data_IF_603465441525
#
_entry.id   IF_603465441525
#
_cell.length_a   1.000
_cell.length_b   1.000
_cell.length_c   1.000
_cell.angle_alpha   90.00
_cell.angle_beta   90.00
_cell.angle_gamma   90.00
#
_symmetry.space_group_name_H-M   'P 1'
#
loop_
_entity.id
_entity.type
_entity.pdbx_description
1 polymer ?
#
# COMPACT_ATOMS: atom_id res chain seq x y z
N UNK A 1 10.87 -19.69 67.84
CA UNK A 1 12.11 -19.53 67.77
C UNK A 1 12.56 -18.40 66.82
N UNK A 2 12.71 -17.25 66.94
CA UNK A 2 13.53 -16.98 68.08
C UNK A 2 14.91 -16.89 68.23
N UNK A 3 16.09 -15.56 67.49
CA UNK A 3 17.16 -15.32 67.91
C UNK A 3 17.97 -14.71 66.60
N UNK A 4 17.65 -13.74 66.40
CA UNK A 4 18.47 -11.85 66.70
C UNK A 4 19.38 -12.74 67.74
N UNK A 5 20.36 -12.16 67.82
CA UNK A 5 21.60 -11.60 68.55
C UNK A 5 23.03 -11.46 67.68
N UNK A 6 23.95 -10.14 67.78
CA UNK A 6 24.32 -9.20 68.52
C UNK A 6 25.33 -8.08 68.06
N UNK A 7 25.60 -7.25 68.01
CA UNK A 7 25.91 -5.83 68.27
C UNK A 7 27.60 -6.12 68.79
N UNK A 8 28.24 -5.11 68.62
CA UNK A 8 29.19 -4.20 69.38
C UNK A 8 29.82 -3.33 69.00
N UNK A 9 29.69 -2.02 68.97
CA UNK A 9 30.29 -0.57 69.23
C UNK A 9 31.21 -0.39 70.06
N UNK A 10 32.35 0.14 69.62
CA UNK A 10 33.65 0.44 70.91
C UNK A 10 33.94 1.91 70.38
N UNK A 11 33.58 3.25 71.19
CA UNK A 11 33.59 4.22 71.14
C UNK A 11 35.02 4.99 71.55
N UNK A 12 35.17 6.32 72.17
CA UNK A 12 36.02 7.22 72.92
C UNK A 12 37.13 7.63 72.43
N UNK A 13 37.02 8.94 72.44
CA UNK A 13 37.39 9.75 73.62
C UNK A 13 36.80 11.23 73.06
N UNK A 14 36.33 12.20 73.81
CA UNK A 14 36.14 13.06 74.35
C UNK A 14 37.49 14.47 74.01
N UNK A 15 37.55 15.96 74.25
CA UNK A 15 36.42 16.54 75.43
C UNK A 15 37.02 18.22 74.40
N UNK A 16 36.17 19.30 74.93
CA UNK A 16 36.05 20.10 76.27
C UNK A 16 36.21 21.34 75.89
N UNK A 17 34.81 22.03 76.42
CA UNK A 17 34.68 23.44 77.13
C UNK A 17 34.32 24.29 76.06
N UNK A 18 32.94 25.10 76.26
CA UNK A 18 32.21 25.59 77.25
C UNK A 18 32.80 27.34 77.33
N UNK A 19 32.05 28.58 76.49
CA UNK A 19 31.34 29.45 77.56
C UNK A 19 31.19 30.19 76.33
N UNK A 20 30.03 31.56 76.70
CA UNK A 20 29.46 32.37 75.32
C UNK A 20 30.36 33.96 75.29
N UNK A 21 30.53 33.76 74.49
CA UNK A 21 30.63 35.35 73.93
C UNK A 21 30.05 36.35 73.12
N UNK A 22 29.27 37.17 73.39
CA UNK A 22 28.49 38.24 72.49
C UNK A 22 29.90 39.38 72.03
N UNK A 23 29.76 39.19 70.62
CA UNK A 23 30.24 40.74 69.80
C UNK A 23 29.73 40.55 69.08
N UNK A 24 29.27 41.91 68.81
CA UNK A 24 28.85 42.62 67.75
C UNK A 24 29.98 43.10 66.49
N UNK A 25 29.48 42.40 65.06
CA UNK A 25 29.70 42.98 63.95
C UNK A 25 30.93 43.23 63.58
N UNK A 26 31.49 43.14 62.23
CA UNK A 26 32.08 43.38 61.49
C UNK A 26 31.65 43.10 60.16
N UNK A 27 30.98 43.80 58.96
CA UNK A 27 30.08 43.37 57.48
C UNK A 27 31.55 43.16 56.91
N UNK A 28 31.97 41.80 56.50
CA UNK A 28 32.42 41.71 55.16
C UNK A 28 32.14 41.18 53.79
N UNK A 29 32.82 42.08 53.07
CA UNK A 29 31.99 41.93 51.60
C UNK A 29 32.12 40.37 51.13
N UNK A 30 31.08 40.23 50.32
CA UNK A 30 30.97 38.75 50.04
C UNK A 30 32.14 38.30 48.99
N UNK A 31 32.95 37.28 49.16
CA UNK A 31 33.76 36.78 47.78
C UNK A 31 32.95 36.23 46.59
N UNK A 32 33.24 36.90 45.47
CA UNK A 32 32.44 36.23 43.82
C UNK A 32 32.93 34.95 43.79
N UNK A 33 31.92 34.12 43.39
CA UNK A 33 32.19 32.37 43.03
C UNK A 33 31.81 32.86 41.53
N UNK A 34 33.38 32.34 40.56
CA UNK A 34 32.95 31.85 39.23
C UNK A 34 31.87 31.48 38.57
N UNK A 35 30.56 32.32 38.21
CA UNK A 35 29.63 31.69 37.59
C UNK A 35 29.89 31.01 36.34
N UNK A 36 29.00 29.31 36.45
CA UNK A 36 29.42 28.65 35.64
C UNK A 36 28.63 29.59 34.33
N UNK A 37 29.20 29.33 32.66
CA UNK A 37 28.43 29.66 31.77
C UNK A 37 27.40 28.78 31.05
N UNK A 38 26.23 28.75 31.62
CA UNK A 38 25.38 28.02 31.23
C UNK A 38 25.16 28.52 29.59
N UNK A 39 25.68 26.85 28.31
CA UNK A 39 25.24 27.45 27.46
C UNK A 39 23.84 27.28 26.70
N UNK A 40 23.54 28.06 25.74
CA UNK A 40 22.46 28.25 25.35
C UNK A 40 21.66 26.99 25.11
N UNK A 41 20.30 26.73 25.18
CA UNK A 41 19.93 25.23 25.01
C UNK A 41 20.06 25.12 23.55
N UNK A 42 20.32 24.17 23.40
CA UNK A 42 19.78 24.27 21.78
C UNK A 42 18.35 23.46 21.25
N UNK A 43 18.02 24.38 20.21
CA UNK A 43 16.88 24.68 19.34
C UNK A 43 16.34 23.28 19.68
N UNK A 44 15.12 22.75 20.24
CA UNK A 44 14.81 21.53 19.60
C UNK A 44 14.38 21.35 18.55
N UNK A 45 14.51 20.47 17.57
CA UNK A 45 13.94 20.58 16.17
C UNK A 45 12.77 20.76 15.89
N UNK A 46 11.72 21.88 15.66
CA UNK A 46 10.78 21.92 15.20
C UNK A 46 10.69 20.55 14.29
N UNK A 47 9.02 20.14 14.76
CA UNK A 47 8.95 18.29 14.76
C UNK A 47 8.73 19.26 12.30
N UNK A 48 9.37 18.43 11.71
CA UNK A 48 8.93 18.86 10.64
C UNK A 48 7.21 18.49 10.33
N UNK A 49 6.94 19.21 9.61
CA UNK A 49 5.35 19.21 9.08
C UNK A 49 4.88 17.80 8.75
N UNK A 50 4.19 17.33 9.32
CA UNK A 50 3.86 16.10 8.65
C UNK A 50 2.86 16.15 7.15
N UNK A 51 3.73 15.00 6.10
CA UNK A 51 3.01 15.15 5.43
C UNK A 51 1.99 15.69 4.80
N UNK A 52 1.47 16.58 3.90
CA UNK A 52 0.39 16.48 3.69
C UNK A 52 -0.28 15.88 2.75
N UNK A 53 -0.97 14.76 2.89
CA UNK A 53 -1.46 13.34 2.90
C UNK A 53 -2.46 14.23 1.52
N UNK A 54 -2.73 14.37 0.18
CA UNK A 54 -3.36 14.94 -0.91
C UNK A 54 -5.05 13.98 -1.01
N UNK A 55 -4.87 12.63 -0.64
CA UNK A 55 -5.79 12.20 -1.23
C UNK A 55 -6.41 12.66 0.15
N UNK A 56 -6.50 13.00 1.58
CA UNK A 56 -7.55 13.42 2.16
C UNK A 56 -8.02 14.79 2.08
N UNK A 57 -8.04 15.70 0.98
CA UNK A 57 -8.87 16.78 0.70
C UNK A 57 -9.33 16.99 -0.48
N UNK A 58 -9.13 15.37 -1.17
CA UNK A 58 -9.88 15.65 -2.67
C UNK A 58 -11.47 14.73 -2.45
N UNK A 59 -11.88 14.90 -3.84
CA UNK A 59 -13.19 13.85 -3.57
C UNK A 59 -12.49 13.20 -5.43
N UNK A 60 -12.72 11.90 -4.93
CA UNK A 60 -12.46 10.20 -6.33
C UNK A 60 -13.73 10.40 -7.16
N UNK A 61 -13.23 10.31 -8.05
CA UNK A 61 -14.54 10.09 -8.94
C UNK A 61 -13.99 8.33 -9.91
N UNK A 62 -14.84 7.39 -9.52
CA UNK A 62 -15.14 6.03 -10.26
C UNK A 62 -15.30 6.07 -11.56
N UNK A 63 -14.64 6.09 -12.36
CA UNK A 63 -14.69 5.56 -14.45
C UNK A 63 -14.14 4.33 -14.30
N UNK A 64 -15.72 3.92 -15.13
CA UNK A 64 -15.36 2.88 -15.84
C UNK A 64 -14.83 3.09 -17.25
N UNK A 65 -13.89 3.03 -17.87
CA UNK A 65 -13.24 3.66 -19.10
C UNK A 65 -14.07 2.91 -20.62
N UNK A 66 -14.55 1.40 -20.64
CA UNK A 66 -15.35 1.20 -21.60
C UNK A 66 -17.06 1.69 -21.38
N UNK A 67 -17.30 2.58 -20.61
CA UNK A 67 -18.58 2.74 -20.28
C UNK A 67 -18.84 4.53 -19.94
N UNK A 68 -18.06 4.95 -19.81
CA UNK A 68 -17.79 6.24 -19.77
C UNK A 68 -18.04 7.18 -21.14
N UNK A 69 -17.35 7.51 -21.97
CA UNK A 69 -17.51 8.39 -22.89
C UNK A 69 -16.78 7.31 -24.30
N UNK A 70 -17.22 7.18 -25.49
CA UNK A 70 -16.76 6.75 -26.81
C UNK A 70 -16.47 8.02 -27.63
N UNK A 71 -15.24 7.95 -27.61
CA UNK A 71 -14.68 9.20 -28.57
C UNK A 71 -14.43 8.67 -30.71
N UNK A 72 -14.57 7.28 -30.32
CA UNK A 72 -13.89 7.10 -31.99
C UNK A 72 -15.54 6.38 -32.80
N UNK A 73 -16.69 6.18 -32.18
CA UNK A 73 -17.86 5.64 -32.50
C UNK A 73 -17.78 4.23 -32.76
N UNK A 74 -17.06 3.33 -32.13
CA UNK A 74 -16.77 2.16 -32.01
C UNK A 74 -17.90 0.73 -30.97
N UNK A 75 -18.11 2.12 -29.84
CA UNK A 75 -19.59 2.04 -29.11
C UNK A 75 -19.11 1.01 -27.79
N UNK A 76 -17.27 1.64 -27.45
CA UNK A 76 -16.38 1.49 -26.08
C UNK A 76 -16.20 2.80 -25.98
N UNK A 77 -16.30 2.94 -24.74
CA UNK A 77 -15.24 4.01 -23.68
C UNK A 77 -14.27 4.25 -24.06
N UNK A 78 -12.94 5.44 -24.44
CA UNK A 78 -11.40 5.06 -24.21
C UNK A 78 -11.35 6.58 -23.42
N UNK A 79 -9.88 6.20 -23.80
CA UNK A 79 -8.80 7.23 -22.61
C UNK A 79 -9.11 9.18 -23.30
N UNK A 80 -9.33 9.09 -24.64
CA UNK A 80 -9.46 10.20 -25.37
C UNK A 80 -10.84 10.67 -25.16
N UNK A 81 -12.13 10.01 -25.02
CA UNK A 81 -12.96 10.06 -24.55
C UNK A 81 -13.14 10.52 -22.93
N UNK A 82 -12.83 10.20 -22.34
CA UNK A 82 -12.04 10.66 -20.52
C UNK A 82 -11.68 11.99 -20.63
N UNK A 83 -10.47 12.06 -21.89
CA UNK A 83 -10.07 13.34 -22.03
C UNK A 83 -10.88 14.78 -22.44
N UNK A 84 -12.04 14.33 -23.25
CA UNK A 84 -13.32 15.14 -23.91
C UNK A 84 -13.96 15.53 -22.75
N UNK A 85 -14.23 15.27 -21.78
CA UNK A 85 -15.29 15.23 -20.56
C UNK A 85 -13.97 15.52 -19.62
N UNK A 86 -12.90 15.93 -19.74
CA UNK A 86 -12.40 16.92 -18.59
C UNK A 86 -12.95 17.81 -18.05
N UNK A 87 -13.30 18.71 -18.70
CA UNK A 87 -14.08 19.94 -18.26
C UNK A 87 -15.50 19.82 -17.55
N UNK A 88 -16.46 18.54 -17.84
CA UNK A 88 -16.97 18.29 -16.57
C UNK A 88 -16.72 17.31 -15.19
N UNK A 89 -15.45 16.94 -15.61
CA UNK A 89 -15.06 16.24 -14.41
C UNK A 89 -14.56 17.33 -13.35
N UNK A 90 -13.62 18.13 -13.83
CA UNK A 90 -12.83 19.87 -13.86
C UNK A 90 -12.03 20.33 -14.72
N UNK A 91 -13.11 21.65 -14.85
CA UNK A 91 -12.60 22.48 -15.76
C UNK A 91 -11.25 23.44 -15.41
N UNK A 92 -11.27 22.79 -14.22
CA UNK A 92 -9.30 23.72 -14.21
C UNK A 92 -9.63 25.17 -13.28
N UNK A 93 -10.60 25.71 -13.28
CA UNK A 93 -11.15 27.33 -12.91
C UNK A 93 -11.77 27.06 -11.34
N UNK A 94 -11.24 27.44 -10.56
CA UNK A 94 -11.96 27.77 -9.48
C UNK A 94 -12.74 28.37 -8.83
N UNK A 95 -13.33 29.48 -9.68
CA UNK A 95 -14.30 30.22 -9.74
C UNK A 95 -15.21 29.69 -10.62
N UNK A 96 -15.29 28.75 -11.36
CA UNK A 96 -16.39 28.40 -11.80
C UNK A 96 -17.27 27.40 -10.82
N UNK A 97 -18.21 26.59 -10.69
CA UNK A 97 -19.35 25.86 -10.06
C UNK A 97 -20.24 24.39 -11.02
N UNK A 98 -19.58 24.40 -12.06
CA UNK A 98 -20.67 23.86 -13.32
C UNK A 98 -19.91 22.65 -13.50
N UNK A 99 -18.71 22.37 -13.42
CA UNK A 99 -17.79 21.24 -13.41
C UNK A 99 -18.59 20.38 -11.84
N UNK A 100 -17.75 18.94 -11.44
CA UNK A 100 -17.60 18.25 -10.91
C UNK A 100 -16.66 18.66 -9.95
N UNK A 101 -15.72 19.51 -9.25
CA UNK A 101 -14.57 19.70 -8.90
C UNK A 101 -13.94 18.94 -8.39
N UNK A 102 -13.69 17.33 -8.43
CA UNK A 102 -12.89 16.59 -8.44
C UNK A 102 -11.20 16.50 -8.01
N UNK A 103 -10.91 16.58 -7.47
CA UNK A 103 -9.29 16.33 -7.35
C UNK A 103 -8.68 14.66 -7.95
N UNK A 104 -9.35 13.58 -7.72
CA UNK A 104 -8.99 12.70 -7.93
C UNK A 104 -9.87 11.59 -8.93
N UNK A 105 -9.19 10.87 -9.85
CA UNK A 105 -10.05 9.61 -10.46
C UNK A 105 -9.23 8.54 -10.14
N UNK A 106 -10.64 7.35 -9.94
CA UNK A 106 -10.14 5.96 -10.02
C UNK A 106 -10.54 5.21 -10.88
N UNK A 107 -9.69 4.79 -11.87
CA UNK A 107 -9.70 3.77 -13.19
C UNK A 107 -10.51 2.22 -12.66
N UNK A 108 -11.21 1.56 -12.99
CA UNK A 108 -11.50 0.23 -12.86
C UNK A 108 -10.54 -0.56 -14.09
N UNK A 109 -10.23 -1.76 -14.03
CA UNK A 109 -9.12 -2.14 -14.60
C UNK A 109 -9.00 -2.05 -15.95
N UNK A 110 -7.72 -1.64 -16.31
CA UNK A 110 -7.25 -0.65 -17.57
C UNK A 110 -6.22 -1.31 -18.14
N UNK A 111 -5.70 -2.91 -17.61
CA UNK A 111 -5.30 -3.90 -18.41
C UNK A 111 -5.78 -4.49 -19.51
N UNK A 112 -4.93 -5.40 -20.37
CA UNK A 112 -5.38 -6.62 -20.96
C UNK A 112 -6.09 -7.56 -20.88
N UNK A 113 -7.53 -7.44 -20.46
CA UNK A 113 -8.22 -9.20 -20.54
C UNK A 113 -9.37 -9.40 -20.87
N UNK A 114 -9.65 -10.71 -20.97
CA UNK A 114 -10.82 -11.39 -21.85
C UNK A 114 -12.36 -11.05 -21.84
N UNK A 115 -12.41 -10.54 -20.19
CA UNK A 115 -13.20 -10.05 -19.60
C UNK A 115 -14.00 -8.77 -19.99
N UNK A 116 -15.41 -8.45 -19.85
CA UNK A 116 -15.99 -7.22 -19.51
C UNK A 116 -15.42 -6.15 -18.59
N UNK A 117 -15.28 -6.69 -17.50
CA UNK A 117 -15.18 -6.07 -16.18
C UNK A 117 -13.13 -5.80 -15.91
N UNK A 118 -12.77 -6.60 -16.81
CA UNK A 118 -11.07 -6.53 -16.94
C UNK A 118 -10.54 -6.95 -15.34
N UNK A 119 -10.95 -7.74 -14.62
CA UNK A 119 -10.28 -8.22 -13.66
C UNK A 119 -9.41 -9.15 -14.05
N UNK A 120 -9.44 -9.90 -14.57
CA UNK A 120 -8.63 -11.37 -15.11
C UNK A 120 -7.62 -10.77 -16.34
N UNK A 121 -6.64 -10.33 -15.66
CA UNK A 121 -5.53 -9.29 -16.43
C UNK A 121 -4.56 -10.88 -17.60
N UNK A 122 -4.27 -10.15 -18.29
CA UNK A 122 -3.44 -11.05 -19.19
C UNK A 122 -2.05 -10.35 -19.59
N UNK A 123 -2.03 -9.31 -19.51
CA UNK A 123 -0.67 -7.96 -19.46
C UNK A 123 -0.63 -7.34 -18.35
N UNK A 124 0.30 -7.13 -17.31
CA UNK A 124 0.17 -6.26 -16.49
C UNK A 124 0.74 -4.76 -16.88
N UNK A 125 1.79 -5.06 -18.20
CA UNK A 125 2.66 -3.71 -18.61
C UNK A 125 2.01 -3.17 -19.83
N UNK A 126 0.21 -3.81 -19.95
CA UNK A 126 0.29 -2.31 -21.24
C UNK A 126 -1.18 -2.26 -20.60
N UNK A 127 -2.34 -1.61 -21.42
CA UNK A 127 -3.52 -0.84 -21.59
C UNK A 127 -4.08 -1.72 -22.29
N UNK A 128 -5.37 -1.73 -21.87
CA UNK A 128 -6.20 -2.63 -22.83
C UNK A 128 -6.57 -2.08 -24.33
N UNK A 129 -6.53 -2.53 -25.24
CA UNK A 129 -6.10 -2.02 -26.81
C UNK A 129 -8.05 -1.54 -27.14
N UNK A 130 -9.07 -1.83 -26.66
CA UNK A 130 -10.24 -1.57 -26.21
C UNK A 130 -10.26 -0.06 -25.97
N UNK A 131 -9.18 0.42 -25.28
CA UNK A 131 -9.44 1.80 -24.17
C UNK A 131 -8.34 2.82 -25.21
N UNK A 132 -7.28 2.40 -25.88
CA UNK A 132 -6.59 3.16 -26.90
C UNK A 132 -5.10 2.21 -26.87
N UNK A 133 -3.98 3.23 -26.79
CA UNK A 133 -2.72 3.11 -26.27
C UNK A 133 -2.11 3.71 -25.41
N UNK A 134 -1.00 3.18 -24.88
CA UNK A 134 -0.28 4.06 -23.56
C UNK A 134 0.33 5.12 -24.29
N UNK A 135 0.15 5.79 -25.14
CA UNK A 135 0.42 6.67 -25.38
C UNK A 135 -1.03 7.57 -25.16
N UNK A 136 -2.41 7.11 -25.56
CA UNK A 136 -3.38 7.94 -24.95
C UNK A 136 -3.49 7.69 -23.88
N UNK A 137 -2.70 6.84 -23.45
CA UNK A 137 -2.78 6.97 -21.72
C UNK A 137 -2.18 8.03 -20.98
N UNK A 138 -0.82 7.96 -21.36
CA UNK A 138 -0.04 8.99 -20.95
C UNK A 138 -0.81 10.44 -21.42
N UNK A 139 -1.20 10.77 -22.49
CA UNK A 139 -1.98 11.62 -22.68
C UNK A 139 -2.84 12.75 -21.63
N UNK A 140 -3.73 11.45 -21.29
CA UNK A 140 -4.93 11.61 -20.49
C UNK A 140 -4.04 11.78 -18.84
N UNK A 141 -3.24 11.02 -18.73
CA UNK A 141 -2.44 11.63 -17.14
C UNK A 141 -2.11 12.81 -17.50
N UNK A 142 -1.46 13.33 -18.41
CA UNK A 142 -1.00 14.68 -18.29
C UNK A 142 -1.76 16.12 -18.19
N UNK A 143 -3.09 15.43 -18.70
CA UNK A 143 -4.26 16.39 -18.83
C UNK A 143 -5.27 16.66 -17.68
N UNK A 144 -5.32 15.06 -16.83
CA UNK A 144 -5.14 15.32 -15.23
C UNK A 144 -4.35 16.15 -14.36
N UNK A 145 -3.15 15.38 -14.42
CA UNK A 145 -2.05 16.61 -14.25
C UNK A 145 -2.04 18.15 -14.26
N UNK A 146 -2.49 18.18 -15.48
CA UNK A 146 -2.62 19.61 -16.02
C UNK A 146 -3.88 21.10 -15.29
N UNK A 147 -5.08 19.88 -14.44
CA UNK A 147 -5.91 20.33 -14.03
C UNK A 147 -5.72 19.87 -12.12
N UNK A 148 -4.53 19.36 -12.13
CA UNK A 148 -4.12 18.94 -10.22
C UNK A 148 -5.23 18.02 -9.97
N UNK A 149 -5.64 17.21 -10.99
CA UNK A 149 -6.27 16.01 -10.59
C UNK A 149 -5.52 14.69 -10.37
N UNK A 150 -5.09 14.09 -9.61
CA UNK A 150 -4.61 12.50 -9.47
C UNK A 150 -5.46 11.62 -10.09
N UNK A 151 -4.59 10.55 -10.11
CA UNK A 151 -5.19 9.68 -11.34
C UNK A 151 -4.59 8.23 -10.49
N UNK A 152 -5.42 6.86 -10.36
CA UNK A 152 -4.75 5.82 -9.16
C UNK A 152 -6.01 5.37 -10.36
N UNK A 153 -5.41 3.64 -10.42
CA UNK A 153 -5.90 2.68 -11.41
C UNK A 153 -6.24 1.11 -10.25
N UNK A 154 -6.96 0.49 -10.52
CA UNK A 154 -7.21 -0.65 -10.29
C UNK A 154 -5.99 -1.34 -10.30
N UNK A 155 -5.04 -2.14 -9.53
CA UNK A 155 -4.26 -3.38 -9.58
C UNK A 155 -4.81 -4.28 -8.63
N UNK A 156 -4.76 -5.49 -9.91
CA UNK A 156 -5.21 -6.69 -9.17
C UNK A 156 -3.83 -7.55 -8.80
N UNK A 157 -3.71 -7.41 -7.85
CA UNK A 157 -2.50 -8.23 -7.53
C UNK A 157 -2.48 -9.72 -6.96
N UNK A 158 -3.87 -10.35 -6.33
CA UNK A 158 -4.26 -11.47 -6.65
C UNK A 158 -4.01 -12.62 -7.62
N UNK A 159 -4.44 -12.74 -8.48
CA UNK A 159 -4.45 -13.74 -9.56
C UNK A 159 -4.39 -12.81 -11.10
N UNK A 160 -4.40 -13.93 -11.92
CA UNK A 160 -4.40 -13.56 -13.48
C UNK A 160 -5.60 -13.91 -14.00
N UNK A 161 -5.81 -13.77 -15.48
CA UNK A 161 -6.47 -14.37 -16.67
C UNK A 161 -5.70 -16.06 -16.56
N UNK A 162 -6.73 -16.97 -17.22
CA UNK A 162 -6.43 -18.24 -17.13
C UNK A 162 -5.43 -18.06 -18.91
N UNK A 163 -6.11 -16.87 -19.13
CA UNK A 163 -4.86 -16.10 -20.50
C UNK A 163 -3.52 -15.88 -20.69
N UNK A 164 -3.30 -15.54 -19.48
CA UNK A 164 -1.92 -14.80 -18.70
C UNK A 164 -1.07 -15.58 -19.45
N UNK A 165 -0.04 -15.74 -19.91
CA UNK A 165 1.36 -16.14 -20.35
C UNK A 165 1.95 -17.21 -19.54
N UNK A 166 1.76 -16.32 -17.89
CA UNK A 166 2.94 -17.15 -17.44
C UNK A 166 1.28 -17.89 -16.34
N UNK A 167 0.38 -18.06 -16.20
CA UNK A 167 -0.34 -19.39 -16.03
C UNK A 167 -0.30 -20.20 -17.17
N UNK A 168 0.10 -20.23 -18.91
CA UNK A 168 -0.64 -21.06 -20.02
C UNK A 168 1.37 -21.95 -19.62
N UNK A 169 2.49 -20.73 -19.42
CA UNK A 169 3.74 -21.66 -19.14
C UNK A 169 3.60 -22.80 -18.30
N UNK A 170 3.20 -22.05 -16.61
CA UNK A 170 3.13 -23.26 -15.61
C UNK A 170 2.00 -23.78 -15.60
N UNK A 171 1.43 -24.26 -16.87
CA UNK A 171 0.89 -25.58 -16.87
C UNK A 171 2.15 -26.96 -17.37
N UNK A 172 2.82 -26.92 -17.59
CA UNK A 172 4.58 -27.60 -17.40
C UNK A 172 5.18 -27.34 -16.04
N UNK A 173 4.94 -28.55 -15.75
CA UNK A 173 5.89 -28.65 -14.16
C UNK A 173 7.37 -28.21 -14.48
N UNK A 174 7.58 -28.15 -15.78
CA UNK A 174 9.43 -28.06 -15.64
C UNK A 174 9.75 -26.44 -16.45
N UNK A 175 8.48 -25.53 -16.17
CA UNK A 175 8.40 -24.34 -16.48
C UNK A 175 8.90 -23.56 -14.92
N UNK A 176 9.35 -22.35 -15.49
CA UNK A 176 10.10 -21.44 -14.17
C UNK A 176 8.60 -20.72 -13.85
N UNK A 177 8.05 -21.09 -14.48
CA UNK A 177 6.86 -20.45 -14.06
C UNK A 177 5.40 -21.22 -13.63
N UNK A 178 6.14 -22.27 -13.45
CA UNK A 178 5.30 -23.64 -12.37
C UNK A 178 4.57 -23.14 -11.40
N UNK A 179 5.30 -22.80 -10.29
CA UNK A 179 5.31 -22.64 -9.03
C UNK A 179 4.97 -20.61 -8.64
N UNK A 180 4.71 -19.83 -9.58
CA UNK A 180 4.11 -19.26 -10.14
C UNK A 180 2.51 -19.31 -9.77
N UNK A 181 1.81 -20.17 -9.44
CA UNK A 181 0.25 -20.74 -9.48
C UNK A 181 0.67 -21.76 -8.13
N UNK A 182 -0.67 -21.92 -7.59
CA UNK A 182 -0.80 -23.10 -6.65
C UNK A 182 -0.67 -23.88 -7.51
N UNK A 183 -0.85 -25.70 -7.60
CA UNK A 183 -0.96 -26.60 -8.06
C UNK A 183 -1.34 -28.09 -6.86
N UNK A 184 -2.04 -28.82 -7.65
CA UNK A 184 -2.47 -29.87 -6.92
C UNK A 184 -2.54 -31.02 -7.39
N UNK A 185 -1.98 -32.16 -6.84
CA UNK A 185 -2.24 -33.72 -8.39
C UNK A 185 -3.29 -34.32 -8.09
N UNK A 186 -3.98 -33.45 -7.03
CA UNK A 186 -5.77 -34.62 -6.63
C UNK A 186 -6.88 -32.84 -6.09
N UNK A 187 -7.53 -33.50 -5.95
CA UNK A 187 -8.61 -32.12 -5.75
C UNK A 187 -8.55 -31.77 -4.27
N UNK A 188 -8.09 -30.97 -3.21
CA UNK A 188 -7.96 -31.21 -2.37
C UNK A 188 -9.65 -30.82 -0.98
N UNK A 189 -10.87 -31.08 -2.19
CA UNK A 189 -12.03 -30.02 -1.59
C UNK A 189 -11.79 -29.58 -0.19
N UNK A 190 -11.01 -28.25 -0.29
CA UNK A 190 -11.15 -27.49 0.74
C UNK A 190 -12.06 -26.23 0.06
N UNK A 191 -13.26 -25.82 0.60
CA UNK A 191 -13.92 -24.84 0.35
C UNK A 191 -13.06 -23.42 0.66
N UNK A 192 -13.64 -22.62 -0.53
CA UNK A 192 -13.67 -21.16 -0.62
C UNK A 192 -14.34 -20.35 0.63
N UNK A 193 -14.27 -18.97 1.13
CA UNK A 193 -14.44 -18.41 1.55
C UNK A 193 -16.05 -18.26 2.16
N UNK A 194 -16.72 -17.92 0.27
CA UNK A 194 -18.20 -18.14 0.60
C UNK A 194 -18.20 -19.60 0.29
N UNK A 195 -18.32 -20.70 0.96
CA UNK A 195 -18.05 -22.35 0.17
C UNK A 195 -18.87 -22.61 -0.93
N UNK A 196 -17.61 -21.93 -1.94
CA UNK A 196 -17.17 -22.27 -3.15
C UNK A 196 -16.38 -23.22 -3.46
N UNK A 197 -16.10 -24.07 -4.84
CA UNK A 197 -15.06 -24.60 -5.30
C UNK A 197 -13.94 -23.90 -5.77
N UNK A 198 -13.20 -23.85 -5.01
CA UNK A 198 -11.81 -22.95 -4.87
C UNK A 198 -10.77 -23.92 -6.08
N UNK A 199 -11.02 -24.90 -6.49
CA UNK A 199 -9.55 -25.90 -6.79
C UNK A 199 -10.61 -26.20 -7.93
N UNK A 200 -9.41 -25.91 -9.29
CA UNK A 200 -10.04 -25.68 -10.77
C UNK A 200 -9.33 -27.12 -11.17
N UNK A 201 -9.71 -28.03 -12.17
CA UNK A 201 -9.24 -29.44 -12.68
C UNK A 201 -8.76 -28.21 -14.24
N UNK A 202 -7.43 -28.11 -14.74
CA UNK A 202 -6.77 -27.79 -16.09
C UNK A 202 -6.99 -29.65 -16.38
N UNK A 203 -7.60 -29.06 -18.20
CA UNK A 203 -7.58 -30.15 -18.61
C UNK A 203 -6.20 -30.78 -19.36
N UNK A 204 -4.90 -29.89 -19.48
CA UNK A 204 -3.39 -29.89 -20.25
C UNK A 204 -3.14 -30.84 -19.73
N UNK A 205 -3.03 -30.46 -17.98
CA UNK A 205 -2.05 -31.52 -17.71
C UNK A 205 -3.05 -32.58 -16.30
N UNK A 206 -4.53 -32.43 -16.45
CA UNK A 206 -4.84 -33.18 -15.44
C UNK A 206 -4.70 -32.84 -14.19
N UNK A 207 -3.97 -31.61 -13.49
CA UNK A 207 -3.56 -31.26 -12.02
C UNK A 207 -5.13 -30.11 -11.83
N UNK A 208 -4.74 -29.73 -10.35
CA UNK A 208 -5.86 -28.76 -10.05
C UNK A 208 -5.15 -27.69 -9.68
N UNK A 209 -5.69 -26.49 -10.06
CA UNK A 209 -5.26 -25.04 -9.47
C UNK A 209 -6.28 -24.34 -8.61
N UNK A 210 -5.29 -23.86 -7.58
CA UNK A 210 -6.62 -22.96 -6.73
C UNK A 210 -6.33 -21.30 -7.49
N UNK A 211 -7.91 -20.68 -7.52
CA UNK A 211 -8.55 -19.86 -7.57
C UNK A 211 -9.67 -19.43 -7.25
N UNK A 212 -9.72 -18.67 -6.03
CA UNK A 212 -10.55 -18.28 -4.83
C UNK A 212 -11.61 -17.83 -5.37
N UNK A 213 -11.69 -17.09 -6.73
CA UNK A 213 -12.72 -16.39 -7.11
C UNK A 213 -13.75 -17.00 -8.20
N UNK A 214 -13.23 -17.62 -9.29
CA UNK A 214 -13.81 -18.68 -10.10
C UNK A 214 -12.43 -18.82 -11.09
N UNK A 215 -12.89 -20.56 -11.76
CA UNK A 215 -11.73 -21.08 -12.82
C UNK A 215 -10.91 -20.06 -13.59
N UNK A 216 -11.71 -18.73 -14.19
CA UNK A 216 -10.44 -18.53 -15.02
C UNK A 216 -9.82 -17.84 -14.15
N UNK A 217 -9.93 -17.49 -13.10
CA UNK A 217 -9.16 -16.48 -12.56
C UNK A 217 -7.73 -17.42 -11.60
N UNK A 218 -6.83 -17.91 -11.62
CA UNK A 218 -5.99 -18.75 -10.92
C UNK A 218 -5.15 -17.24 -10.16
N UNK A 219 -5.44 -18.26 -9.11
CA UNK A 219 -4.61 -17.38 -7.59
C UNK A 219 -3.04 -17.30 -8.23
N UNK A 220 -2.17 -16.44 -8.19
CA UNK A 220 -0.75 -15.89 -7.97
C UNK A 220 -0.28 -16.77 -6.59
N UNK A 221 0.88 -17.49 -6.78
CA UNK A 221 1.43 -18.37 -5.46
C UNK A 221 2.50 -17.20 -4.94
N UNK A 222 2.01 -16.63 -3.67
CA UNK A 222 3.02 -15.50 -3.24
C UNK A 222 3.99 -16.17 -2.36
N UNK A 223 3.80 -17.75 -2.05
CA UNK A 223 5.14 -17.97 -1.14
C UNK A 223 6.56 -18.33 -1.93
N UNK A 224 5.97 -18.53 -3.76
CA UNK A 224 7.14 -17.96 -4.56
C UNK A 224 7.52 -16.40 -4.68
N UNK A 225 8.78 -16.23 -3.86
CA UNK A 225 9.48 -14.85 -4.05
C UNK A 225 9.53 -14.33 -5.54
N UNK A 226 9.47 -15.01 -6.59
CA UNK A 226 9.83 -13.95 -7.53
C UNK A 226 8.41 -13.87 -8.31
N UNK A 227 6.96 -14.06 -7.52
CA UNK A 227 5.77 -13.50 -8.01
C UNK A 227 6.06 -12.33 -6.69
N UNK A 228 6.72 -12.04 -5.93
CA UNK A 228 6.35 -11.29 -5.01
C UNK A 228 7.42 -10.03 -6.10
N UNK A 229 8.39 -10.80 -5.96
CA UNK A 229 9.25 -9.38 -7.04
C UNK A 229 8.84 -8.26 -8.17
N UNK A 230 8.17 -9.39 -8.99
CA UNK A 230 7.23 -9.24 -10.65
C UNK A 230 6.22 -8.20 -9.71
N UNK A 231 5.31 -8.64 -8.53
CA UNK A 231 4.17 -7.31 -8.80
C UNK A 231 5.04 -6.29 -7.94
N UNK A 232 6.16 -6.46 -7.07
CA UNK A 232 6.82 -4.75 -7.50
C UNK A 232 7.36 -4.21 -8.56
N UNK A 233 7.82 -4.72 -9.80
CA UNK A 233 8.45 -4.07 -11.08
C UNK A 233 6.96 -3.68 -11.23
N UNK A 234 5.61 -4.64 -11.68
CA UNK A 234 4.93 -4.83 -11.90
C UNK A 234 4.20 -3.20 -11.16
N UNK A 235 4.26 -2.74 -9.91
CA UNK A 235 4.07 -1.40 -9.44
C UNK A 235 4.64 -0.23 -10.06
N UNK A 236 6.31 -0.77 -9.46
CA UNK A 236 7.36 0.37 -9.83
C UNK A 236 6.98 1.00 -11.65
N UNK A 237 6.73 -0.04 -12.27
CA UNK A 237 6.57 0.68 -13.67
C UNK A 237 5.51 1.45 -14.00
N UNK A 238 4.39 1.30 -13.30
CA UNK A 238 3.19 2.09 -13.15
C UNK A 238 3.21 3.40 -12.61
N UNK A 239 3.80 3.40 -11.48
CA UNK A 239 4.14 4.31 -10.73
C UNK A 239 5.38 5.42 -10.99
N UNK A 240 6.72 4.96 -11.55
CA UNK A 240 7.88 5.32 -12.42
C UNK A 240 7.94 5.72 -13.78
N UNK A 241 7.56 4.64 -14.44
CA UNK A 241 7.48 4.55 -16.27
C UNK A 241 6.31 5.26 -16.64
N UNK A 242 5.15 4.99 -16.13
CA UNK A 242 3.95 5.27 -16.71
C UNK A 242 3.43 6.96 -15.98
N UNK A 243 3.43 7.01 -14.77
CA UNK A 243 3.59 8.26 -13.95
C UNK A 243 1.94 8.35 -13.51
N UNK A 244 1.43 6.66 -12.82
CA UNK A 244 0.15 7.02 -12.02
C UNK A 244 0.53 7.26 -10.58
N UNK A 245 -0.86 7.83 -9.86
CA UNK A 245 -0.36 8.40 -8.72
C UNK A 245 -0.87 7.66 -7.40
N UNK A 246 -1.11 6.48 -7.93
CA UNK A 246 -1.67 5.04 -7.14
C UNK A 246 -2.60 4.20 -7.31
N UNK A 247 -2.88 3.38 -6.58
CA UNK A 247 -3.63 2.32 -6.76
C UNK A 247 -4.59 1.83 -5.68
N UNK A 248 -5.59 1.19 -6.54
CA UNK A 248 -6.81 0.64 -5.55
C UNK A 248 -6.27 -0.75 -5.97
N UNK A 249 -6.59 -1.35 -4.81
CA UNK A 249 -5.91 -2.62 -4.62
C UNK A 249 -6.78 -3.62 -4.30
N UNK A 250 -7.41 -4.42 -5.95
CA UNK A 250 -8.11 -5.73 -5.82
C UNK A 250 -8.02 -6.70 -5.12
N UNK A 251 -8.92 -7.56 -4.48
CA UNK A 251 -8.72 -8.54 -3.41
C UNK A 251 -7.61 -8.82 -2.46
N UNK A 252 -7.61 -7.48 -1.92
CA UNK A 252 -6.30 -7.28 -1.23
C UNK A 252 -6.09 -8.03 0.09
N UNK A 253 -7.40 -9.07 0.74
CA UNK A 253 -7.44 -10.01 1.43
C UNK A 253 -6.65 -11.01 1.24
N UNK A 254 -6.61 -11.85 0.02
CA UNK A 254 -6.73 -12.92 -0.56
C UNK A 254 -5.19 -13.66 -0.68
N UNK A 255 -4.10 -12.59 -0.81
CA UNK A 255 -3.03 -13.03 -1.39
C UNK A 255 -2.16 -14.51 -1.05
N UNK A 256 -2.77 -14.67 0.08
CA UNK A 256 -1.79 -15.74 1.07
C UNK A 256 -3.27 -16.80 1.23
N UNK A 257 -3.13 -17.98 1.37
CA UNK A 257 -4.01 -19.55 1.45
C UNK A 257 -3.41 -20.40 2.05
N UNK A 258 -3.51 -20.78 3.45
CA UNK A 258 -3.28 -22.33 3.87
C UNK A 258 -4.53 -23.06 4.80
N UNK A 259 -4.79 -23.46 3.63
CA UNK A 259 -5.90 -24.67 4.06
C UNK A 259 -7.23 -23.38 4.00
N UNK A 260 -7.87 -23.85 5.38
CA UNK A 260 -8.95 -22.89 5.53
C UNK A 260 -9.15 -21.85 5.66
N UNK A 261 -7.27 -21.26 6.02
CA UNK A 261 -7.49 -19.62 6.39
C UNK A 261 -7.03 -19.47 5.21
N UNK A 262 -7.62 -18.46 4.29
CA UNK A 262 -7.71 -17.79 2.83
C UNK A 262 -7.75 -16.39 2.74
N UNK A 263 -8.22 -15.72 3.88
CA UNK A 263 -7.99 -14.31 3.84
C UNK A 263 -7.02 -13.70 4.77
N UNK A 264 -7.03 -12.29 5.22
CA UNK A 264 -6.64 -11.87 6.19
C UNK A 264 -5.16 -12.62 7.32
N UNK A 265 -4.45 -13.19 6.40
CA UNK A 265 -3.13 -14.24 6.92
C UNK A 265 -2.47 -13.05 7.04
N UNK A 266 -1.48 -13.33 8.23
CA UNK A 266 -0.36 -12.46 8.63
C UNK A 266 0.64 -12.10 7.59
N UNK A 267 0.50 -12.77 6.61
CA UNK A 267 1.71 -13.08 5.42
C UNK A 267 1.19 -12.32 4.29
N UNK A 268 -0.32 -12.21 4.32
CA UNK A 268 -0.65 -11.19 3.74
C UNK A 268 -0.77 -9.91 4.02
N UNK A 269 -0.55 -8.95 5.32
CA UNK A 269 -0.96 -8.44 6.15
C UNK A 269 1.03 -7.88 6.02
N UNK A 270 1.98 -8.80 6.04
CA UNK A 270 3.14 -8.62 6.11
C UNK A 270 3.43 -8.30 4.41
N UNK A 271 2.99 -8.64 3.65
CA UNK A 271 4.00 -8.40 2.31
C UNK A 271 3.20 -7.02 1.84
N UNK A 272 1.78 -6.61 2.27
CA UNK A 272 1.07 -5.08 1.84
C UNK A 272 1.74 -3.86 2.91
N UNK A 273 3.01 -4.63 3.99
CA UNK A 273 3.48 -4.13 4.63
C UNK A 273 4.71 -3.08 3.90
N UNK A 274 5.70 -4.58 3.93
CA UNK A 274 6.66 -4.96 2.84
C UNK A 274 6.70 -4.01 1.25
N UNK A 275 5.32 -4.32 0.75
CA UNK A 275 4.79 -3.60 -0.68
C UNK A 275 4.94 -1.76 0.00
N UNK A 276 4.14 -1.72 0.95
CA UNK A 276 3.82 -0.18 0.97
C UNK A 276 5.46 0.40 1.13
N UNK A 277 5.90 -0.26 1.80
CA UNK A 277 7.20 0.59 1.98
C UNK A 277 8.30 0.08 0.92
N UNK A 278 8.33 -0.02 -0.19
CA UNK A 278 8.96 -0.43 -1.34
C UNK A 278 8.34 0.54 -2.52
N UNK A 279 6.76 1.18 -2.62
CA UNK A 279 5.81 1.92 -3.42
C UNK A 279 6.29 3.09 -3.38
N UNK A 280 6.59 3.31 -1.91
CA UNK A 280 7.05 4.55 -1.04
C UNK A 280 8.59 5.42 -1.18
N UNK A 281 9.31 4.36 -1.39
CA UNK A 281 10.81 4.44 -1.76
C UNK A 281 10.40 4.57 -3.42
N UNK A 282 9.81 4.26 -4.57
CA UNK A 282 9.61 4.98 -5.67
C UNK A 282 9.23 5.90 -5.86
N UNK A 283 7.55 6.42 -4.82
CA UNK A 283 7.04 7.70 -4.91
C UNK A 283 6.21 7.79 -3.92
N UNK A 284 6.63 8.78 -3.01
CA UNK A 284 6.60 9.46 -1.72
C UNK A 284 5.09 9.56 -1.31
N UNK A 285 4.66 9.99 -2.67
CA UNK A 285 3.14 10.89 -2.78
C UNK A 285 2.01 10.10 -3.25
N UNK A 286 2.34 8.10 -3.74
CA UNK A 286 1.56 7.64 -3.69
C UNK A 286 0.65 7.47 -3.05
N UNK A 287 -0.82 7.50 -3.61
CA UNK A 287 -1.69 7.01 -2.39
C UNK A 287 -2.14 5.37 -2.89
N UNK A 288 -2.55 4.66 -1.94
CA UNK A 288 -3.07 3.31 -2.31
C UNK A 288 -4.42 3.16 -1.23
N UNK A 289 -5.02 2.21 -2.09
CA UNK A 289 -6.59 2.03 -1.09
C UNK A 289 -6.91 0.24 -1.21
N UNK A 290 -6.55 0.16 -0.45
CA UNK A 290 -7.32 -1.61 -0.48
C UNK A 290 -8.56 -1.85 -0.28
N UNK A 291 -9.29 -2.94 -1.52
CA UNK A 291 -10.67 -3.30 -1.07
C UNK A 291 -10.81 -4.42 -0.29
N UNK A 292 -11.15 -4.26 0.78
CA UNK A 292 -11.32 -5.49 1.96
C UNK A 292 -13.04 -5.16 2.32
N UNK A 293 -13.49 -6.46 1.86
CA UNK A 293 -14.88 -6.56 1.98
C UNK A 293 -15.40 -7.42 3.09
N UNK A 294 -14.83 -7.26 4.34
CA UNK A 294 -15.26 -7.61 5.45
C UNK A 294 -16.57 -7.51 6.62
N UNK A 295 -17.15 -8.71 7.21
CA UNK A 295 -18.21 -8.18 8.40
C UNK A 295 -17.07 -7.27 9.06
N UNK A 296 -17.91 -6.28 9.65
CA UNK A 296 -17.01 -5.44 11.05
C UNK A 296 -17.50 -5.65 12.28
#
# INVERSE_FOLDING_TARGET
>A
MVKNKHFILIFVVFLLFILPGCSTQAEQLPTVTPTKTTQPPTPTPTPEPEPVLWWKDVVFYEIFVRSFYDSDGDGIGDFQGIIQKMDYLNDGDPNTHDDLEIGGIWLMPINPSPSYHGYDVTDYYAVNPDYGTMEDFKEFLQEAENRGIKVIIDLVLNHTSTEHPWFQASVDPESEYHDWYVWAESDPQTAGPWFQDVWHRNNANGLFYYGVFWGGMPDLNYDNPDVSAEMMKVSKFWLEEVGVDGFRVDAARYLFADGMVQSDTKETVQWFEDWRSFYKEVNPDAFTVGEVWAEN
#
